data_IF_616337020963
#
_entry.id   IF_616337020963
#
_cell.length_a   1.000
_cell.length_b   1.000
_cell.length_c   1.000
_cell.angle_alpha   90.00
_cell.angle_beta   90.00
_cell.angle_gamma   90.00
#
_symmetry.space_group_name_H-M   'P 1'
#
loop_
_entity.id
_entity.type
_entity.pdbx_description
1 polymer ?
#
# COMPACT_ATOMS: atom_id res chain seq x y z
N UNK A 1 29.82 80.58 24.46
CA UNK A 1 30.16 79.90 25.77
C UNK A 1 28.84 79.20 25.78
N UNK A 2 27.51 80.30 26.49
CA UNK A 2 26.19 79.12 26.32
C UNK A 2 26.14 78.76 25.23
N UNK A 3 26.16 79.15 24.31
CA UNK A 3 25.34 78.61 22.57
C UNK A 3 26.07 77.53 22.53
N UNK A 4 27.49 77.30 22.64
CA UNK A 4 28.23 76.24 22.37
C UNK A 4 28.22 75.44 23.02
N UNK A 5 27.85 75.01 24.72
CA UNK A 5 27.58 74.18 25.43
C UNK A 5 26.29 73.74 25.37
N UNK A 6 25.02 74.29 24.96
CA UNK A 6 23.80 73.81 24.42
C UNK A 6 24.01 72.73 22.97
N UNK A 7 24.46 73.52 21.95
CA UNK A 7 24.81 72.19 20.75
C UNK A 7 25.60 71.13 21.06
N UNK A 8 26.64 71.43 22.32
CA UNK A 8 27.37 70.13 22.56
C UNK A 8 26.60 69.13 23.08
N UNK A 9 25.74 69.72 24.20
CA UNK A 9 24.20 68.76 24.88
C UNK A 9 23.46 68.11 23.71
N UNK A 10 23.17 68.70 23.02
CA UNK A 10 21.96 68.29 21.76
C UNK A 10 22.78 67.19 21.15
N UNK A 11 24.34 67.41 20.71
CA UNK A 11 24.63 66.08 19.44
C UNK A 11 24.89 64.73 20.98
N UNK A 12 25.28 65.28 22.24
CA UNK A 12 25.46 64.08 23.41
C UNK A 12 24.35 63.19 23.08
N UNK A 13 23.12 64.13 23.15
CA UNK A 13 21.82 63.71 23.53
C UNK A 13 21.23 62.83 22.35
N UNK A 14 21.50 63.02 20.84
CA UNK A 14 21.17 62.31 19.69
C UNK A 14 22.40 61.43 19.76
N UNK A 15 23.67 60.99 20.32
CA UNK A 15 24.64 60.59 20.32
C UNK A 15 23.73 59.13 21.34
N UNK A 16 23.31 59.38 22.34
CA UNK A 16 23.18 58.72 23.42
C UNK A 16 21.70 57.84 22.48
N UNK A 17 20.61 58.51 21.94
CA UNK A 17 19.65 57.77 21.22
C UNK A 17 20.18 56.76 20.54
N UNK A 18 21.19 57.33 19.65
CA UNK A 18 21.17 56.25 18.53
C UNK A 18 22.32 55.15 19.47
N UNK A 19 22.60 54.99 20.52
CA UNK A 19 23.68 54.02 21.24
C UNK A 19 22.15 53.22 21.92
N UNK A 20 20.83 54.05 22.23
CA UNK A 20 20.07 53.03 22.48
C UNK A 20 19.01 52.28 21.73
N UNK A 21 19.23 52.90 20.32
CA UNK A 21 18.27 51.82 19.74
C UNK A 21 19.04 51.02 19.09
N UNK A 22 20.74 51.24 18.78
CA UNK A 22 21.28 49.89 17.85
C UNK A 22 21.33 49.14 19.20
N UNK A 23 21.66 49.01 20.59
CA UNK A 23 21.07 48.36 21.65
C UNK A 23 19.61 47.29 21.69
N UNK A 24 18.96 47.97 21.13
CA UNK A 24 17.43 47.53 21.27
C UNK A 24 17.44 46.96 19.84
N UNK A 25 18.06 46.97 18.57
CA UNK A 25 18.17 46.15 17.50
C UNK A 25 19.09 45.09 18.05
N UNK A 26 20.30 45.37 18.50
CA UNK A 26 21.19 44.08 18.55
C UNK A 26 20.03 42.96 19.59
N UNK A 27 19.65 43.68 20.63
CA UNK A 27 18.63 42.85 21.82
C UNK A 27 17.55 41.89 20.38
N UNK A 28 16.66 42.87 19.91
CA UNK A 28 16.02 42.27 19.01
C UNK A 28 16.60 40.99 17.92
N UNK A 29 17.84 41.45 17.49
CA UNK A 29 18.14 40.41 16.71
C UNK A 29 18.58 39.43 17.16
N UNK A 30 19.28 39.21 18.51
CA UNK A 30 19.40 38.48 19.36
C UNK A 30 18.49 36.99 20.09
N UNK A 31 17.21 37.78 20.10
CA UNK A 31 15.91 37.15 20.12
C UNK A 31 15.52 36.42 18.89
N UNK A 32 15.17 36.99 18.06
CA UNK A 32 14.68 36.42 16.80
C UNK A 32 16.30 35.22 16.33
N UNK A 33 17.27 35.47 16.50
CA UNK A 33 18.27 34.41 16.26
C UNK A 33 18.38 33.02 17.06
N UNK A 34 17.63 33.53 18.33
CA UNK A 34 17.98 32.53 19.29
C UNK A 34 16.58 31.64 18.67
N UNK A 35 15.51 32.07 18.14
CA UNK A 35 14.32 31.58 18.27
C UNK A 35 14.39 30.60 16.57
N UNK A 36 15.18 31.37 15.60
CA UNK A 36 15.11 30.86 14.52
C UNK A 36 16.27 29.46 14.60
N UNK A 37 17.47 29.34 15.11
CA UNK A 37 18.01 28.24 15.81
C UNK A 37 17.36 27.31 16.45
N UNK A 38 16.25 27.27 17.21
CA UNK A 38 15.29 26.18 17.82
C UNK A 38 14.62 25.68 16.97
N UNK A 39 13.92 26.45 15.67
CA UNK A 39 13.27 25.99 14.77
C UNK A 39 13.86 25.01 13.93
N UNK A 40 15.00 25.50 13.32
CA UNK A 40 16.83 25.16 12.85
C UNK A 40 16.59 23.37 13.39
N UNK A 41 16.86 23.26 14.51
CA UNK A 41 17.07 22.22 15.43
C UNK A 41 15.66 21.18 15.42
N UNK A 42 14.64 21.83 15.53
CA UNK A 42 13.40 20.87 15.70
C UNK A 42 13.08 20.50 14.46
N UNK A 43 13.30 20.75 13.04
CA UNK A 43 13.56 21.15 11.48
C UNK A 43 14.26 19.44 11.20
N UNK A 44 16.12 20.06 11.87
CA UNK A 44 16.94 18.65 11.66
C UNK A 44 16.19 17.50 12.03
N UNK A 45 15.66 17.52 13.43
CA UNK A 45 15.48 16.18 14.14
C UNK A 45 13.89 15.39 13.47
N UNK A 46 13.27 16.68 12.94
CA UNK A 46 12.04 16.02 12.25
C UNK A 46 12.47 15.28 10.97
N UNK A 47 13.61 16.22 10.11
CA UNK A 47 14.14 15.56 9.14
C UNK A 47 14.87 14.26 8.74
N UNK A 48 15.46 14.12 10.26
CA UNK A 48 16.06 12.74 10.16
C UNK A 48 15.09 11.63 10.42
N UNK A 49 14.23 12.29 11.35
CA UNK A 49 13.33 10.97 11.62
C UNK A 49 12.41 10.84 10.28
N UNK A 50 12.07 11.70 9.48
CA UNK A 50 11.28 11.65 8.48
C UNK A 50 12.08 10.47 7.17
N UNK A 51 13.41 10.75 6.87
CA UNK A 51 14.06 10.34 6.61
C UNK A 51 14.50 8.44 7.14
N UNK A 52 14.32 8.02 8.07
CA UNK A 52 14.63 6.90 8.56
C UNK A 52 13.20 6.43 8.36
N UNK A 53 12.26 6.82 8.47
CA UNK A 53 10.81 6.15 8.29
C UNK A 53 10.68 5.80 6.40
N UNK A 54 11.29 6.86 5.80
CA UNK A 54 11.07 6.31 4.60
C UNK A 54 12.45 5.69 4.11
N UNK A 55 13.43 5.23 5.05
CA UNK A 55 14.67 4.52 4.57
C UNK A 55 13.99 2.89 5.15
N UNK A 56 12.80 2.89 5.96
CA UNK A 56 12.39 1.64 6.85
C UNK A 56 10.93 1.38 5.59
N UNK A 57 10.56 2.31 4.67
CA UNK A 57 9.37 1.61 3.87
C UNK A 57 10.22 1.21 2.53
N UNK A 58 11.48 1.74 2.28
CA UNK A 58 11.69 1.70 1.04
C UNK A 58 12.74 -0.11 1.19
N UNK A 59 12.92 -0.44 2.74
CA UNK A 59 13.57 -1.51 2.87
C UNK A 59 12.11 -2.81 2.59
N UNK A 60 11.15 -2.36 3.47
CA UNK A 60 9.92 -3.36 3.43
C UNK A 60 9.24 -3.74 2.15
N UNK A 61 9.02 -2.63 1.23
CA UNK A 61 9.04 -2.53 -0.31
C UNK A 61 10.04 -3.57 -0.77
N UNK A 62 11.03 -3.36 -0.62
CA UNK A 62 12.25 -3.97 -1.48
C UNK A 62 12.07 -5.32 -1.04
N UNK A 63 12.12 -5.78 -0.01
CA UNK A 63 11.57 -7.16 1.05
C UNK A 63 10.21 -7.88 0.10
N UNK A 64 9.39 -7.04 -0.31
CA UNK A 64 8.43 -7.43 -0.37
C UNK A 64 8.15 -7.69 -2.24
N UNK A 65 9.00 -6.88 -3.20
CA UNK A 65 8.96 -7.24 -4.52
C UNK A 65 10.78 -8.26 -4.42
N UNK A 66 11.09 -8.82 -3.34
CA UNK A 66 12.30 -9.78 -3.79
C UNK A 66 11.94 -10.94 -4.66
N UNK A 67 12.89 -11.19 -5.88
CA UNK A 67 12.30 -12.66 -6.25
C UNK A 67 11.56 -13.92 -5.59
N UNK A 68 10.99 -14.61 -6.02
CA UNK A 68 9.88 -15.50 -5.00
C UNK A 68 11.22 -16.56 -6.03
N UNK A 69 11.15 -17.82 -5.26
CA UNK A 69 12.33 -19.36 -5.64
C UNK A 69 11.59 -19.65 -6.75
N UNK A 70 10.07 -19.43 -7.42
CA UNK A 70 9.88 -19.85 -8.65
C UNK A 70 9.88 -18.64 -9.72
N UNK A 71 10.12 -17.60 -9.70
CA UNK A 71 10.78 -16.74 -10.51
C UNK A 71 11.84 -17.05 -11.07
N UNK A 72 11.44 -16.70 -12.73
CA UNK A 72 12.02 -17.03 -14.11
C UNK A 72 12.68 -15.63 -14.27
N UNK A 73 13.51 -15.90 -15.45
CA UNK A 73 14.13 -14.91 -15.92
C UNK A 73 12.84 -14.38 -16.96
N UNK A 74 12.09 -15.22 -17.44
CA UNK A 74 11.14 -14.89 -18.46
C UNK A 74 9.78 -14.15 -17.46
N UNK A 75 9.66 -14.00 -16.01
CA UNK A 75 8.83 -13.09 -15.50
C UNK A 75 9.34 -12.24 -14.95
N UNK A 76 10.86 -12.16 -14.46
CA UNK A 76 11.89 -10.69 -14.15
C UNK A 76 11.74 -9.63 -15.33
N UNK A 77 11.08 -10.10 -16.78
CA UNK A 77 11.85 -9.12 -17.23
C UNK A 77 10.00 -7.56 -17.63
N UNK A 78 9.02 -8.38 -16.65
CA UNK A 78 7.89 -7.24 -16.66
C UNK A 78 8.28 -6.73 -15.31
N UNK A 79 8.47 -4.75 -15.87
CA UNK A 79 8.67 -4.15 -14.62
C UNK A 79 7.32 -3.87 -14.21
N UNK A 80 6.59 -3.98 -15.00
CA UNK A 80 4.59 -3.07 -14.29
C UNK A 80 3.86 -4.24 -14.06
N UNK A 81 2.93 -4.11 -13.47
CA UNK A 81 1.65 -5.02 -13.77
C UNK A 81 1.38 -4.78 -15.42
N UNK A 82 1.06 -4.08 -15.49
CA UNK A 82 0.44 -3.29 -16.79
C UNK A 82 0.98 -4.49 -17.90
N UNK A 83 2.30 -4.22 -17.68
CA UNK A 83 3.32 -5.28 -18.75
C UNK A 83 3.02 -6.45 -19.05
N UNK A 84 2.73 -7.08 -17.59
CA UNK A 84 2.35 -8.89 -17.06
C UNK A 84 0.86 -8.78 -17.90
N UNK A 85 0.11 -7.94 -17.35
CA UNK A 85 -1.37 -8.03 -17.74
C UNK A 85 -1.30 -8.13 -19.60
N UNK A 86 -0.55 -7.40 -20.02
CA UNK A 86 -0.68 -7.07 -21.80
C UNK A 86 -0.41 -8.68 -21.83
N UNK A 87 1.20 -8.93 -21.60
CA UNK A 87 0.85 -10.61 -21.83
C UNK A 87 0.52 -11.81 -21.35
N UNK A 88 -0.23 -11.75 -20.19
CA UNK A 88 -1.25 -12.73 -19.92
C UNK A 88 -2.34 -12.87 -20.90
N UNK A 89 -2.87 -11.78 -21.27
CA UNK A 89 -3.69 -11.47 -22.36
C UNK A 89 -3.12 -12.49 -23.64
N UNK A 90 -2.13 -11.72 -23.99
CA UNK A 90 -1.58 -12.13 -25.62
C UNK A 90 -1.52 -13.73 -25.15
N UNK A 91 -0.33 -14.50 -24.16
CA UNK A 91 -0.59 -15.80 -24.15
C UNK A 91 -1.50 -16.65 -23.79
N UNK A 92 -2.63 -15.93 -23.36
CA UNK A 92 -3.76 -16.39 -23.60
C UNK A 92 -4.60 -16.69 -24.99
N UNK A 93 -4.75 -15.88 -25.75
CA UNK A 93 -5.61 -15.28 -26.98
C UNK A 93 -4.69 -16.31 -28.01
N UNK A 94 -3.50 -16.65 -27.88
CA UNK A 94 -2.52 -17.74 -28.72
C UNK A 94 -3.29 -19.06 -28.01
N UNK A 95 -3.27 -19.52 -26.92
CA UNK A 95 -3.45 -20.71 -26.05
C UNK A 95 -5.31 -20.89 -26.87
N UNK A 96 -5.91 -20.22 -26.84
CA UNK A 96 -7.32 -20.48 -27.33
C UNK A 96 -7.18 -20.15 -28.96
N UNK A 97 -6.49 -19.69 -29.56
CA UNK A 97 -6.19 -20.17 -31.13
C UNK A 97 -5.76 -21.42 -31.27
N UNK A 98 -4.61 -21.64 -30.44
CA UNK A 98 -3.87 -23.16 -30.78
C UNK A 98 -4.63 -24.86 -30.30
N UNK A 99 -5.27 -24.42 -29.28
CA UNK A 99 -6.62 -24.98 -28.95
C UNK A 99 -7.72 -25.28 -30.16
N UNK A 100 -8.04 -24.46 -30.58
CA UNK A 100 -9.21 -24.82 -31.89
C UNK A 100 -10.29 -24.83 -31.31
N UNK A 101 -10.50 -24.31 -30.18
CA UNK A 101 -11.66 -23.61 -29.23
C UNK A 101 -12.65 -22.93 -30.29
N UNK A 102 -12.48 -21.79 -30.94
CA UNK A 102 -13.07 -21.12 -32.35
C UNK A 102 -13.64 -21.75 -33.31
N UNK A 103 -13.18 -22.94 -33.15
CA UNK A 103 -13.40 -24.29 -34.03
C UNK A 103 -14.42 -24.77 -34.03
N UNK A 104 -14.88 -25.51 -32.52
CA UNK A 104 -15.67 -26.31 -31.64
C UNK A 104 -17.31 -25.06 -31.87
N UNK A 105 -16.91 -24.15 -31.89
CA UNK A 105 -18.30 -23.24 -31.38
C UNK A 105 -18.48 -22.32 -32.53
N UNK A 106 -19.15 -22.43 -33.50
CA UNK A 106 -20.23 -21.59 -34.03
C UNK A 106 -21.46 -20.88 -33.86
N UNK A 107 -21.56 -20.15 -33.78
CA UNK A 107 -23.03 -19.41 -33.68
C UNK A 107 -23.89 -18.91 -34.57
N UNK A 108 -25.07 -19.42 -34.71
CA UNK A 108 -26.00 -19.17 -36.15
C UNK A 108 -27.08 -18.44 -35.34
N UNK A 109 -27.44 -17.64 -35.18
CA UNK A 109 -28.55 -16.82 -35.15
C UNK A 109 -28.80 -17.25 -33.37
N UNK A 110 -27.92 -16.98 -32.59
CA UNK A 110 -27.84 -17.14 -31.22
C UNK A 110 -27.56 -18.46 -30.49
N UNK A 111 -27.47 -19.36 -31.64
CA UNK A 111 -27.51 -20.98 -31.61
C UNK A 111 -26.04 -21.78 -32.05
N UNK A 112 -25.63 -22.22 -31.07
CA UNK A 112 -24.38 -22.62 -30.66
C UNK A 112 -24.06 -24.02 -31.77
N UNK A 113 -23.84 -23.94 -32.84
CA UNK A 113 -23.90 -24.72 -33.97
C UNK A 113 -22.49 -25.29 -33.84
N UNK A 114 -22.36 -26.46 -33.10
CA UNK A 114 -21.67 -28.18 -33.63
C UNK A 114 -21.32 -28.30 -34.89
N UNK A 115 -19.94 -28.45 -35.43
CA UNK A 115 -19.87 -28.87 -36.58
C UNK A 115 -19.84 -30.32 -36.95
N UNK A 116 -20.20 -30.91 -37.74
CA UNK A 116 -20.66 -32.20 -38.43
C UNK A 116 -19.06 -33.54 -37.55
N UNK A 117 -18.74 -32.82 -38.00
CA UNK A 117 -16.95 -33.55 -37.92
C UNK A 117 -16.80 -33.36 -36.20
N UNK A 118 -17.42 -32.89 -35.18
CA UNK A 118 -17.44 -32.83 -33.91
C UNK A 118 -18.96 -33.35 -33.25
N UNK A 119 -19.59 -33.78 -33.73
CA UNK A 119 -21.09 -34.43 -33.11
C UNK A 119 -20.55 -35.42 -32.65
N UNK A 120 -19.73 -36.04 -33.23
CA UNK A 120 -19.55 -37.83 -32.27
C UNK A 120 -19.28 -37.65 -30.84
N UNK A 121 -18.04 -36.80 -31.09
CA UNK A 121 -17.58 -36.47 -29.65
C UNK A 121 -18.36 -35.70 -28.38
N UNK A 122 -19.39 -35.00 -29.16
CA UNK A 122 -20.81 -34.49 -28.03
C UNK A 122 -21.38 -35.42 -27.89
N UNK A 123 -21.65 -36.75 -28.38
CA UNK A 123 -22.53 -37.59 -28.05
C UNK A 123 -22.01 -38.35 -27.33
N UNK A 124 -20.27 -38.67 -27.28
CA UNK A 124 -19.59 -39.36 -26.33
C UNK A 124 -19.65 -38.37 -24.82
N UNK A 125 -19.93 -37.09 -24.99
CA UNK A 125 -19.90 -36.26 -23.71
C UNK A 125 -21.33 -36.57 -23.03
N UNK A 126 -22.35 -36.33 -23.94
CA UNK A 126 -23.44 -36.05 -23.27
C UNK A 126 -23.87 -38.29 -22.63
N UNK A 127 -23.45 -38.76 -23.00
CA UNK A 127 -23.42 -40.03 -22.68
C UNK A 127 -22.73 -40.62 -21.08
N UNK A 128 -21.87 -39.78 -20.99
CA UNK A 128 -21.30 -39.81 -19.82
C UNK A 128 -22.10 -39.31 -18.62
N UNK A 129 -23.00 -38.84 -18.42
CA UNK A 129 -23.42 -38.08 -17.35
C UNK A 129 -24.73 -38.95 -17.37
N UNK A 130 -24.80 -39.97 -17.90
CA UNK A 130 -26.44 -41.10 -17.35
C UNK A 130 -26.11 -41.79 -16.24
N UNK A 131 -24.77 -42.40 -16.06
CA UNK A 131 -24.49 -43.45 -15.30
C UNK A 131 -24.28 -43.04 -13.79
N UNK A 132 -24.28 -41.98 -13.20
CA UNK A 132 -24.09 -41.67 -11.77
C UNK A 132 -25.65 -41.44 -10.57
N UNK A 133 -26.63 -42.00 -11.17
CA UNK A 133 -28.13 -42.63 -10.30
C UNK A 133 -27.89 -44.17 -10.25
N UNK A 134 -27.52 -44.81 -8.51
CA UNK A 134 -27.82 -46.14 -8.34
C UNK A 134 -27.36 -45.76 -6.89
N UNK A 135 -28.79 -45.32 -5.90
CA UNK A 135 -28.95 -45.13 -4.61
C UNK A 135 -28.61 -46.42 -3.27
N UNK A 136 -28.25 -45.65 -2.07
CA UNK A 136 -28.48 -46.38 -0.54
C UNK A 136 -28.30 -48.09 -0.75
N UNK A 137 -27.68 -48.11 0.35
CA UNK A 137 -28.72 -48.67 1.85
C UNK A 137 -27.61 -48.52 2.94
N UNK A 138 -28.39 -48.20 3.95
CA UNK A 138 -27.91 -48.36 5.16
C UNK A 138 -27.49 -49.31 6.18
N UNK A 139 -26.65 -49.29 7.18
CA UNK A 139 -26.64 -50.10 8.05
C UNK A 139 -25.89 -49.18 9.71
N UNK A 140 -26.22 -48.70 10.52
CA UNK A 140 -26.41 -47.86 11.76
C UNK A 140 -25.31 -49.00 12.73
N UNK A 141 -25.04 -48.54 13.69
CA UNK A 141 -24.47 -48.34 14.97
C UNK A 141 -24.28 -47.14 15.46
N UNK A 142 -24.74 -47.37 16.89
CA UNK A 142 -25.03 -46.08 18.09
C UNK A 142 -23.84 -46.11 18.72
N UNK A 143 -23.36 -44.81 19.46
CA UNK A 143 -22.80 -44.29 20.92
C UNK A 143 -21.27 -44.48 20.20
N UNK A 144 -20.81 -43.10 20.85
CA UNK A 144 -20.59 -42.77 22.42
C UNK A 144 -20.20 -41.35 22.11
N UNK A 145 -21.43 -40.28 22.55
CA UNK A 145 -20.78 -39.13 22.47
C UNK A 145 -20.12 -38.56 24.10
N UNK A 146 -18.69 -38.23 23.74
CA UNK A 146 -17.96 -37.61 25.49
C UNK A 146 -18.25 -36.36 24.99
N UNK A 147 -19.11 -35.28 25.99
CA UNK A 147 -18.98 -34.29 26.09
C UNK A 147 -18.15 -34.03 26.76
N UNK A 148 -17.19 -32.59 26.56
CA UNK A 148 -16.23 -32.01 27.56
C UNK A 148 -16.59 -30.53 26.74
N UNK A 149 -17.29 -29.99 27.76
CA UNK A 149 -17.58 -28.46 28.34
C UNK A 149 -16.51 -27.24 27.82
N UNK A 150 -16.47 -26.13 27.22
CA UNK A 150 -15.83 -25.24 27.45
C UNK A 150 -15.78 -24.66 28.89
N UNK A 151 -15.30 -23.93 29.55
CA UNK A 151 -15.57 -23.24 30.71
C UNK A 151 -15.65 -21.31 30.07
N UNK A 152 -16.68 -21.15 30.27
CA UNK A 152 -17.78 -19.90 30.03
C UNK A 152 -16.23 -18.96 30.83
N UNK A 153 -16.75 -17.56 30.66
CA UNK A 153 -16.76 -16.26 31.55
C UNK A 153 -15.07 -15.64 30.88
N UNK A 154 -14.66 -14.40 30.89
CA UNK A 154 -15.92 -13.30 31.38
C UNK A 154 -15.46 -12.12 31.03
N UNK A 155 -15.79 -11.13 30.55
CA UNK A 155 -16.47 -9.68 30.84
C UNK A 155 -15.03 -8.08 30.53
N UNK A 156 -15.11 -7.72 29.81
CA UNK A 156 -15.69 -6.21 30.14
C UNK A 156 -14.87 -5.70 30.85
N UNK A 157 -13.73 -4.62 30.66
CA UNK A 157 -13.22 -3.56 31.43
C UNK A 157 -12.41 -2.83 30.78
N UNK A 158 -13.56 -1.67 30.58
CA UNK A 158 -13.24 -0.30 30.41
C UNK A 158 -12.35 0.08 31.32
N UNK A 159 -11.24 0.32 31.07
CA UNK A 159 -10.10 1.95 32.07
C UNK A 159 -10.36 2.40 31.86
N UNK A 160 -11.15 3.66 31.85
CA UNK A 160 -10.84 5.22 31.87
C UNK A 160 -10.42 5.50 33.72
N UNK A 161 -9.50 6.01 33.77
CA UNK A 161 -8.63 7.08 34.58
C UNK A 161 -7.54 6.81 34.58
N UNK A 162 -7.12 8.56 34.44
CA UNK A 162 -7.38 9.98 34.98
C UNK A 162 -6.54 10.50 34.43
#
# INVERSE_FOLDING_TARGET
MISELENDLLDLKSKQENYFKNMEEARLTAEQLDKTNKVLEDLKVSSVEERRKLEEEIFELKAKVAPVADETEDTLKFTSRAELVGEIRRLGGQMVASMGIHKLKKVEKGQIVIPEKYREMALEEEKQDDDDEEDEDEDGEEEEVEEEKGPDGDKEGHDESS
#
